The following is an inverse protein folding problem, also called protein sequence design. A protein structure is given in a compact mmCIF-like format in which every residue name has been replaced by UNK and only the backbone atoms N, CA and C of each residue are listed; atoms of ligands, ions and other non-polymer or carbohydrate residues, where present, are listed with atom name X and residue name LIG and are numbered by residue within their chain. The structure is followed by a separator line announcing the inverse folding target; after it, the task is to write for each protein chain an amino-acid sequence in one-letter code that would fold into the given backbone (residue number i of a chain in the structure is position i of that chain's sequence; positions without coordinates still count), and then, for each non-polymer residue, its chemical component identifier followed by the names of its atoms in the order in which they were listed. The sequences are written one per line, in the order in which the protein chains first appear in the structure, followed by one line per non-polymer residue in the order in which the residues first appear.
data_IF_076514121609
#
_entry.id   IF_076514121609
#
_cell.length_a   1.000
_cell.length_b   1.000
_cell.length_c   1.000
_cell.angle_alpha   90.00
_cell.angle_beta   90.00
_cell.angle_gamma   90.00
#
_symmetry.space_group_name_H-M   'P 1'
#
loop_
_entity.id
_entity.type
_entity.pdbx_description
1 polymer ?
#
# COMPACT_ATOMS: atom_id res chain seq x y z
N UNK A 1 -10.99 -33.07 -2.19
CA UNK A 1 -10.14 -32.14 -2.43
C UNK A 1 -10.63 -31.92 -3.85
N UNK A 2 -11.12 -30.28 -4.09
CA UNK A 2 -11.80 -30.56 -5.19
C UNK A 2 -10.68 -29.73 -6.43
N UNK A 3 -10.54 -30.37 -7.39
CA UNK A 3 -9.13 -29.33 -8.52
C UNK A 3 -10.20 -27.62 -8.80
N UNK A 4 -9.26 -26.93 -8.48
CA UNK A 4 -9.17 -25.89 -8.56
C UNK A 4 -9.60 -25.64 -10.34
N UNK A 5 -10.37 -24.60 -10.63
CA UNK A 5 -11.35 -24.33 -12.07
C UNK A 5 -11.30 -22.70 -11.89
N UNK A 6 -11.07 -22.23 -12.99
CA UNK A 6 -11.50 -21.26 -13.15
C UNK A 6 -12.59 -20.92 -13.31
N UNK A 7 -13.90 -21.89 -13.94
CA UNK A 7 -15.51 -21.62 -13.98
C UNK A 7 -16.19 -21.77 -12.34
N UNK A 8 -15.13 -22.11 -11.00
CA UNK A 8 -15.57 -22.14 -9.51
C UNK A 8 -14.96 -20.70 -9.37
N UNK A 9 -14.88 -19.83 -9.68
CA UNK A 9 -15.19 -18.52 -9.23
C UNK A 9 -15.70 -18.20 -7.50
N UNK A 10 -16.78 -18.02 -7.80
CA UNK A 10 -18.18 -17.67 -6.80
C UNK A 10 -17.84 -18.89 -5.66
N UNK A 11 -17.46 -20.37 -5.73
CA UNK A 11 -17.38 -21.23 -4.84
C UNK A 11 -16.00 -20.84 -4.10
N UNK A 12 -14.93 -20.57 -4.67
CA UNK A 12 -14.05 -19.98 -3.66
C UNK A 12 -14.18 -18.86 -3.13
N UNK A 13 -14.62 -17.85 -3.85
CA UNK A 13 -14.73 -16.50 -3.07
C UNK A 13 -15.66 -16.51 -1.68
N UNK A 14 -16.30 -18.08 -1.28
CA UNK A 14 -17.04 -18.37 0.04
C UNK A 14 -16.10 -18.71 0.53
N UNK A 15 -14.67 -18.40 0.26
CA UNK A 15 -13.58 -19.05 1.59
C UNK A 15 -13.07 -17.45 2.02
N UNK A 16 -13.54 -17.11 2.52
CA UNK A 16 -12.32 -15.49 3.36
C UNK A 16 -11.26 -14.65 3.26
N UNK A 17 -10.65 -15.77 2.94
CA UNK A 17 -9.16 -15.76 2.62
C UNK A 17 -8.99 -15.80 0.57
N UNK A 18 -9.74 -16.45 -0.05
CA UNK A 18 -10.06 -16.22 -1.17
C UNK A 18 -10.81 -15.07 -1.84
N UNK A 19 -11.41 -14.27 -0.91
CA UNK A 19 -12.52 -13.25 -1.34
C UNK A 19 -11.34 -12.40 -1.24
N UNK A 20 -10.77 -12.00 -0.24
CA UNK A 20 -9.89 -10.68 0.34
C UNK A 20 -8.86 -11.02 -0.86
N UNK A 21 -8.44 -12.03 -1.00
CA UNK A 21 -7.15 -11.53 -2.12
C UNK A 21 -7.49 -11.40 -3.57
N UNK A 22 -9.20 -11.76 -3.87
CA UNK A 22 -9.95 -11.29 -4.65
C UNK A 22 -9.96 -9.40 -5.19
N UNK A 23 -10.98 -9.44 -3.82
CA UNK A 23 -10.91 -8.28 -3.41
C UNK A 23 -9.60 -6.88 -3.73
N UNK A 24 -8.78 -7.60 -3.09
CA UNK A 24 -7.19 -6.58 -3.20
C UNK A 24 -6.89 -6.56 -4.48
N UNK A 25 -6.78 -6.85 -5.17
CA UNK A 25 -6.67 -7.52 -6.83
C UNK A 25 -7.77 -6.40 -7.39
N UNK A 26 -9.20 -6.70 -7.64
CA UNK A 26 -9.86 -6.06 -7.94
C UNK A 26 -9.96 -4.44 -7.90
N UNK A 27 -9.49 -4.33 -6.28
CA UNK A 27 -9.45 -2.58 -5.78
C UNK A 27 -8.34 -2.20 -6.83
N UNK A 28 -6.61 -2.63 -6.88
CA UNK A 28 -5.56 -2.23 -7.81
C UNK A 28 -6.17 -2.31 -9.22
N UNK A 29 -6.66 -3.17 -9.40
CA UNK A 29 -6.94 -3.04 -11.26
C UNK A 29 -8.08 -1.76 -11.50
N UNK A 30 -9.26 -1.41 -10.27
CA UNK A 30 -10.06 -0.11 -10.37
C UNK A 30 -9.58 0.88 -10.65
N UNK A 31 -8.31 0.82 -9.70
CA UNK A 31 -7.05 2.52 -9.36
C UNK A 31 -6.68 2.53 -10.97
N UNK A 32 -6.03 1.38 -11.49
CA UNK A 32 -6.02 1.24 -12.67
C UNK A 32 -6.35 1.87 -14.12
N UNK A 33 -8.15 1.97 -13.93
CA UNK A 33 -8.95 2.30 -14.90
C UNK A 33 -9.38 0.85 -15.83
N UNK A 34 -9.22 -0.44 -14.74
CA UNK A 34 -9.22 -1.97 -15.53
C UNK A 34 -10.65 -1.99 -15.04
N UNK A 35 -11.45 -1.35 -14.87
CA UNK A 35 -12.75 -2.08 -13.91
C UNK A 35 -13.43 -3.14 -14.71
N UNK A 36 -13.98 -3.25 -15.66
CA UNK A 36 -14.46 -4.99 -16.62
C UNK A 36 -13.61 -6.08 -16.19
N UNK A 37 -13.54 -6.45 -15.03
CA UNK A 37 -12.82 -7.59 -14.98
C UNK A 37 -13.59 -9.04 -15.04
N UNK A 38 -13.81 -9.90 -15.82
CA UNK A 38 -13.90 -11.04 -16.26
C UNK A 38 -13.28 -12.26 -15.08
N UNK A 39 -14.58 -13.62 -15.26
CA UNK A 39 -13.99 -14.54 -14.29
C UNK A 39 -12.49 -15.23 -15.13
N UNK A 40 -12.91 -15.54 -16.30
CA UNK A 40 -11.92 -15.60 -17.09
C UNK A 40 -10.72 -15.46 -17.27
N UNK A 41 -11.12 -13.62 -16.91
CA UNK A 41 -9.15 -13.37 -17.46
C UNK A 41 -8.60 -12.63 -16.04
N UNK A 42 -9.02 -12.73 -14.90
CA UNK A 42 -8.85 -12.13 -13.33
C UNK A 42 -9.58 -13.08 -12.97
N UNK A 43 -8.64 -13.95 -12.45
CA UNK A 43 -9.34 -15.09 -11.23
C UNK A 43 -7.71 -15.91 -10.54
N UNK A 44 -7.63 -15.61 -8.89
CA UNK A 44 -7.22 -16.17 -8.53
C UNK A 44 -6.30 -17.48 -8.53
N UNK A 45 -7.49 -18.30 -9.37
CA UNK A 45 -6.55 -19.82 -9.93
C UNK A 45 -5.97 -19.39 -11.29
N UNK A 46 -5.82 -18.31 -11.80
CA UNK A 46 -4.69 -18.18 -13.06
C UNK A 46 -3.04 -16.81 -13.03
N UNK A 47 -2.35 -17.53 -13.44
CA UNK A 47 -1.07 -16.58 -13.16
C UNK A 47 -1.67 -15.58 -12.95
N UNK A 48 -1.38 -15.28 -14.22
CA UNK A 48 -1.98 -13.28 -14.73
C UNK A 48 -2.50 -12.64 -13.73
N UNK A 49 -3.56 -13.26 -13.08
CA UNK A 49 -4.38 -12.77 -11.57
C UNK A 49 -2.62 -12.01 -10.82
N UNK A 50 -1.75 -12.82 -10.56
CA UNK A 50 -0.99 -12.48 -9.87
C UNK A 50 0.26 -11.49 -10.25
N UNK A 51 0.06 -11.40 -11.42
CA UNK A 51 1.33 -10.32 -12.48
C UNK A 51 0.82 -9.26 -12.49
N UNK A 52 -1.11 -9.29 -12.78
CA UNK A 52 -1.45 -7.62 -12.47
C UNK A 52 -2.01 -7.25 -11.27
N UNK A 53 -1.70 -8.00 -10.02
CA UNK A 53 -1.25 -7.17 -8.84
C UNK A 53 -0.28 -7.02 -8.60
N UNK A 54 0.66 -7.61 -9.23
CA UNK A 54 1.78 -7.26 -8.85
C UNK A 54 2.75 -7.93 -7.71
N UNK A 55 2.40 -9.10 -7.34
CA UNK A 55 2.72 -10.44 -7.00
C UNK A 55 4.46 -11.08 -7.59
N UNK A 56 5.28 -11.12 -6.50
CA UNK A 56 6.79 -11.16 -7.03
C UNK A 56 6.95 -12.65 -7.11
N UNK A 57 7.24 -12.92 -8.37
CA UNK A 57 7.65 -14.19 -9.01
C UNK A 57 8.28 -15.19 -8.58
N UNK A 58 9.33 -14.28 -7.31
CA UNK A 58 9.86 -15.48 -6.97
C UNK A 58 9.31 -15.80 -5.56
N UNK A 59 8.04 -14.89 -4.95
CA UNK A 59 7.33 -15.74 -3.85
C UNK A 59 6.38 -16.53 -4.40
N UNK A 60 5.78 -16.51 -5.78
CA UNK A 60 5.05 -17.59 -6.29
C UNK A 60 5.89 -18.90 -6.42
N UNK A 61 7.00 -19.10 -7.08
CA UNK A 61 8.23 -20.22 -7.14
C UNK A 61 8.21 -20.67 -5.66
N UNK A 62 9.01 -19.89 -5.00
CA UNK A 62 8.51 -20.26 -3.54
C UNK A 62 7.67 -21.49 -3.25
N UNK A 63 6.48 -20.40 -3.33
CA UNK A 63 5.48 -21.04 -2.65
C UNK A 63 4.50 -22.38 -3.22
N UNK A 64 4.69 -22.38 -4.76
CA UNK A 64 4.99 -23.71 -5.78
C UNK A 64 5.61 -24.88 -5.62
N UNK A 65 7.38 -24.49 -5.46
CA UNK A 65 7.82 -25.71 -5.18
C UNK A 65 7.20 -26.10 -3.43
N UNK A 66 7.11 -26.20 -2.61
CA UNK A 66 6.95 -25.98 -1.36
C UNK A 66 5.26 -27.00 -1.27
N UNK A 67 4.44 -27.01 -2.10
CA UNK A 67 3.59 -27.83 -2.43
C UNK A 67 3.93 -29.08 -2.79
N UNK A 68 5.26 -29.57 -3.05
CA UNK A 68 5.25 -30.56 -3.25
C UNK A 68 6.69 -31.48 -3.15
N UNK A 69 7.34 -30.60 -2.99
CA UNK A 69 8.95 -30.65 -2.69
C UNK A 69 9.41 -29.57 -1.58
N UNK A 70 10.38 -30.40 -1.02
CA UNK A 70 11.00 -29.47 0.81
C UNK A 70 12.56 -29.80 0.28
N UNK A 71 13.36 -28.74 0.61
CA UNK A 71 14.82 -29.36 0.94
C UNK A 71 15.30 -30.04 2.58
N UNK A 72 14.00 -29.81 3.41
CA UNK A 72 14.57 -29.93 5.40
C UNK A 72 13.08 -29.72 5.32
N UNK A 73 12.86 -30.11 6.94
CA UNK A 73 11.34 -29.63 7.61
C UNK A 73 11.79 -28.40 8.12
N UNK A 74 12.67 -27.78 7.48
CA UNK A 74 12.71 -26.41 8.66
C UNK A 74 12.68 -24.46 7.48
N UNK A 75 13.19 -25.22 6.21
CA UNK A 75 13.46 -24.19 5.38
C UNK A 75 12.63 -23.82 4.80
N UNK A 76 11.71 -23.06 4.78
CA UNK A 76 10.26 -22.70 3.92
C UNK A 76 11.27 -21.77 2.72
N UNK A 77 12.28 -20.59 2.64
CA UNK A 77 12.45 -19.44 2.07
C UNK A 77 13.94 -19.89 1.75
N UNK A 78 13.29 -20.06 0.20
CA UNK A 78 14.37 -19.97 -0.94
C UNK A 78 14.63 -19.54 -2.46
N UNK A 79 15.45 -19.36 -2.71
CA UNK A 79 15.96 -18.54 -3.76
C UNK A 79 15.81 -19.34 -5.47
N UNK A 80 15.80 -19.21 -6.11
CA UNK A 80 15.48 -19.63 -7.39
C UNK A 80 16.89 -20.80 -7.84
N UNK A 81 17.93 -19.49 -7.50
CA UNK A 81 19.28 -20.56 -6.94
C UNK A 81 19.30 -21.70 -6.61
N UNK A 82 18.90 -21.21 -5.44
CA UNK A 82 18.95 -22.60 -4.39
C UNK A 82 17.99 -23.68 -4.41
N UNK A 83 16.84 -23.34 -5.07
CA UNK A 83 15.51 -23.94 -5.83
C UNK A 83 16.03 -24.66 -6.78
N UNK A 84 17.32 -24.21 -7.67
CA UNK A 84 17.99 -24.99 -8.43
C UNK A 84 18.76 -25.82 -8.62
N UNK A 85 19.91 -25.57 -7.55
CA UNK A 85 20.84 -26.38 -6.35
C UNK A 85 20.41 -27.67 -6.23
N UNK A 86 19.06 -27.47 -5.40
CA UNK A 86 18.54 -28.53 -4.42
C UNK A 86 17.73 -29.45 -4.89
N UNK A 87 16.99 -29.17 -5.84
CA UNK A 87 16.17 -29.99 -6.44
C UNK A 87 16.45 -31.20 -6.83
N UNK A 88 15.52 -32.17 -6.27
CA UNK A 88 15.48 -33.63 -6.95
C UNK A 88 14.30 -34.10 -6.91
N UNK A 89 13.73 -35.06 -8.08
CA UNK A 89 12.82 -35.46 -8.29
C UNK A 89 12.64 -36.76 -6.99
N UNK A 90 13.40 -37.47 -6.45
CA UNK A 90 13.48 -38.19 -5.45
C UNK A 90 12.51 -37.80 -4.15
N UNK A 91 12.90 -36.26 -3.79
CA UNK A 91 11.90 -35.54 -2.96
C UNK A 91 10.98 -34.85 -3.11
N UNK A 92 10.46 -35.16 -4.45
CA UNK A 92 9.45 -34.84 -4.75
C UNK A 92 8.15 -35.87 -3.96
N UNK A 93 7.15 -35.27 -3.34
CA UNK A 93 5.59 -35.97 -2.64
C UNK A 93 4.88 -36.10 -3.70
N UNK A 94 4.16 -37.48 -3.62
CA UNK A 94 2.90 -37.61 -4.62
C UNK A 94 1.75 -37.43 -3.54
N UNK A 95 1.54 -36.98 -2.98
CA UNK A 95 0.61 -36.15 -2.09
C UNK A 95 -0.41 -35.41 -3.11
N UNK A 96 -2.02 -35.09 -2.92
CA UNK A 96 -1.96 -34.16 -3.84
C UNK A 96 -2.29 -32.69 -2.76
N UNK A 97 -2.02 -31.85 -3.78
CA UNK A 97 -1.15 -30.34 -3.37
C UNK A 97 -2.57 -29.63 -2.95
N UNK A 98 -2.59 -28.41 -1.80
CA UNK A 98 -3.89 -28.03 -1.79
C UNK A 98 -3.14 -26.59 -1.64
N UNK A 99 -4.01 -25.28 -2.38
CA UNK A 99 -3.66 -24.37 -2.94
C UNK A 99 -3.37 -23.61 -1.58
N UNK A 100 -3.43 -22.89 -0.87
CA UNK A 100 -3.64 -21.85 0.65
C UNK A 100 -3.24 -20.80 0.37
N UNK A 101 -4.16 -19.88 0.02
CA UNK A 101 -3.64 -18.28 -0.43
C UNK A 101 -3.27 -17.40 0.70
N UNK A 102 -3.62 -18.06 2.05
CA UNK A 102 -3.06 -17.01 3.10
C UNK A 102 -1.18 -17.61 3.45
N UNK A 103 -0.78 -19.03 3.25
CA UNK A 103 0.73 -19.47 3.05
C UNK A 103 1.34 -18.27 1.85
N UNK A 104 0.76 -18.19 0.68
CA UNK A 104 1.45 -17.53 -0.73
C UNK A 104 1.11 -16.09 -0.09
N UNK A 105 0.47 -15.45 0.89
CA UNK A 105 0.50 -14.38 0.94
C UNK A 105 1.52 -14.16 1.95
N UNK A 106 1.80 -14.85 3.00
CA UNK A 106 3.26 -14.85 3.74
C UNK A 106 4.30 -14.71 2.94
N UNK A 107 4.81 -15.68 2.27
CA UNK A 107 5.62 -15.72 1.14
C UNK A 107 5.73 -14.26 0.16
N UNK A 108 4.86 -14.07 0.23
CA UNK A 108 4.54 -12.48 -1.06
C UNK A 108 5.22 -11.74 0.38
N UNK A 109 4.39 -11.84 1.71
CA UNK A 109 4.95 -10.32 2.04
C UNK A 109 6.56 -10.82 3.05
N UNK A 110 7.02 -11.87 3.20
CA UNK A 110 8.51 -12.25 3.25
C UNK A 110 9.30 -11.65 1.97
N UNK A 111 9.53 -11.89 0.90
CA UNK A 111 9.71 -11.65 -0.54
C UNK A 111 10.08 -9.92 -0.60
N UNK A 112 8.53 -9.76 -0.33
CA UNK A 112 8.48 -8.08 -0.53
C UNK A 112 9.38 -7.48 0.50
N UNK A 113 9.62 -7.59 1.94
CA UNK A 113 10.31 -7.41 2.62
C UNK A 113 11.98 -7.23 2.57
N UNK A 114 12.44 -8.27 2.18
CA UNK A 114 13.58 -8.09 1.48
C UNK A 114 13.97 -8.06 0.06
N UNK A 115 13.00 -7.38 -0.67
CA UNK A 115 13.16 -7.03 -2.07
C UNK A 115 14.16 -5.32 -2.07
N UNK A 116 14.98 -4.89 -2.58
CA UNK A 116 15.65 -3.97 -2.39
C UNK A 116 14.66 -2.71 -3.25
N UNK A 117 14.79 -1.60 -2.27
CA UNK A 117 14.08 -0.17 -2.98
C UNK A 117 14.11 -0.20 -3.94
N UNK A 118 15.13 -0.13 -4.88
CA UNK A 118 15.02 0.37 -6.46
C UNK A 118 14.68 -0.65 -7.00
N UNK A 119 14.94 -1.99 -6.46
CA UNK A 119 13.57 -3.20 -7.48
C UNK A 119 12.17 -2.96 -7.48
N UNK A 120 11.75 -2.11 -6.17
CA UNK A 120 10.50 -1.93 -4.98
C UNK A 120 10.25 -0.68 -6.19
N UNK A 121 10.96 0.73 -6.23
CA UNK A 121 10.77 1.68 -7.13
C UNK A 121 10.14 1.58 -8.89
N UNK A 122 11.21 0.85 -9.46
CA UNK A 122 11.59 -0.21 -10.49
C UNK A 122 9.94 -0.60 -10.90
N UNK A 123 9.67 -1.37 -10.35
CA UNK A 123 8.55 -2.55 -9.95
C UNK A 123 6.87 -1.66 -9.95
N UNK A 124 6.94 -0.47 -9.20
CA UNK A 124 5.85 0.28 -9.12
C UNK A 124 5.62 1.32 -9.78
N UNK A 125 6.95 1.73 -10.51
CA UNK A 125 6.37 2.84 -11.51
C UNK A 125 5.19 2.47 -12.90
N UNK A 126 5.50 1.15 -13.23
CA UNK A 126 4.51 0.70 -14.32
C UNK A 126 3.05 0.88 -13.78
N UNK A 127 2.80 0.80 -12.37
CA UNK A 127 0.65 0.55 -11.86
C UNK A 127 0.79 2.06 -12.26
N UNK A 128 1.70 2.89 -11.55
CA UNK A 128 1.51 4.69 -11.29
C UNK A 128 0.97 5.04 -12.96
N UNK A 129 1.65 4.41 -13.90
CA UNK A 129 1.94 4.70 -14.88
C UNK A 129 0.39 4.06 -15.61
N UNK A 130 -0.24 3.26 -14.97
CA UNK A 130 -1.22 2.28 -15.99
C UNK A 130 -2.47 3.14 -15.31
N UNK A 131 -2.32 3.72 -13.97
CA UNK A 131 -3.29 4.40 -13.72
C UNK A 131 -3.46 5.94 -13.79
N UNK A 132 -2.50 6.19 -15.07
CA UNK A 132 -2.12 7.74 -15.57
C UNK A 132 -1.87 8.54 -14.83
N UNK A 133 -1.01 8.47 -13.25
CA UNK A 133 0.01 9.11 -12.23
C UNK A 133 0.99 9.92 -12.47
N UNK A 134 1.50 8.92 -13.78
CA UNK A 134 3.02 9.31 -13.92
C UNK A 134 3.04 9.25 -15.48
N UNK A 135 3.31 10.75 -16.21
CA UNK A 135 3.79 10.50 -17.54
C UNK A 135 5.06 9.67 -18.32
N UNK A 136 4.80 9.33 -19.79
CA UNK A 136 5.88 8.72 -19.86
C UNK A 136 6.94 9.74 -21.06
N UNK A 137 8.54 9.88 -20.85
CA UNK A 137 9.18 9.62 -19.48
C UNK A 137 8.94 9.78 -18.21
N UNK A 138 8.95 8.64 -17.70
CA UNK A 138 9.33 9.00 -16.44
C UNK A 138 10.34 10.33 -15.60
N UNK A 139 9.49 11.51 -15.10
CA UNK A 139 10.49 12.79 -14.47
C UNK A 139 11.44 12.25 -13.61
N UNK A 140 12.82 12.59 -13.60
CA UNK A 140 13.97 12.07 -12.70
C UNK A 140 13.62 11.98 -10.94
N UNK A 141 12.49 13.08 -10.94
CA UNK A 141 12.79 14.09 -9.37
C UNK A 141 11.31 12.45 -8.68
N UNK A 142 10.76 11.09 -9.47
CA UNK A 142 9.58 10.60 -9.30
C UNK A 142 10.54 9.37 -8.11
N UNK A 143 11.99 8.71 -8.61
CA UNK A 143 12.42 7.94 -8.42
C UNK A 143 12.72 8.23 -6.74
N UNK A 144 13.34 9.45 -6.49
CA UNK A 144 13.38 9.91 -4.89
C UNK A 144 12.14 9.69 -4.35
N UNK A 145 11.38 10.56 -5.08
CA UNK A 145 10.01 10.40 -4.22
C UNK A 145 9.27 9.17 -3.64
N UNK A 146 9.47 8.42 -4.58
CA UNK A 146 9.16 6.98 -4.64
C UNK A 146 9.15 6.11 -3.14
N UNK A 147 10.98 6.61 -3.42
CA UNK A 147 11.62 5.66 -2.76
C UNK A 147 11.15 6.16 -1.04
N UNK A 148 11.57 7.06 -0.38
CA UNK A 148 10.49 8.07 0.75
C UNK A 148 9.44 7.32 1.03
N UNK A 149 8.06 7.30 -0.24
CA UNK A 149 6.90 6.88 -0.19
C UNK A 149 7.42 5.55 -0.05
N UNK A 150 7.61 4.77 -0.70
CA UNK A 150 8.27 3.23 -0.12
C UNK A 150 8.81 2.96 1.60
N UNK A 151 9.59 3.81 1.70
CA UNK A 151 10.64 3.51 3.11
C UNK A 151 8.83 3.95 3.90
N UNK A 152 8.62 4.88 3.66
CA UNK A 152 7.39 5.32 5.00
C UNK A 152 6.28 4.61 4.97
N UNK A 153 6.12 3.96 3.97
CA UNK A 153 4.72 2.91 4.20
C UNK A 153 5.10 1.58 4.41
N UNK A 154 6.48 1.06 4.35
CA UNK A 154 7.17 0.02 5.06
C UNK A 154 6.85 -1.00 4.85
N UNK A 155 6.40 -2.05 5.77
CA UNK A 155 5.21 -3.41 5.42
C UNK A 155 4.04 -2.99 5.42
N UNK A 156 3.55 -2.09 4.69
CA UNK A 156 1.92 -1.84 4.59
C UNK A 156 1.81 -2.39 2.54
N UNK A 157 2.93 -2.23 1.87
CA UNK A 157 3.33 -2.50 0.70
C UNK A 157 3.63 -4.15 0.65
N UNK A 158 2.40 -4.93 0.07
CA UNK A 158 3.07 -6.09 0.29
C UNK A 158 2.66 -6.88 -0.94
N UNK A 159 2.17 -5.95 -2.33
CA UNK A 159 2.22 -6.56 -3.65
C UNK A 159 2.74 -5.15 -4.37
N UNK A 160 3.40 -4.78 -5.51
CA UNK A 160 3.77 -4.06 -6.21
C UNK A 160 2.50 -3.08 -6.54
N UNK A 161 1.23 -3.16 -6.84
CA UNK A 161 -0.05 -2.59 -6.92
C UNK A 161 -0.40 -1.68 -5.78
N UNK A 162 0.04 -2.31 -4.23
CA UNK A 162 -0.72 -1.56 -2.93
C UNK A 162 0.29 0.19 -2.93
N UNK A 163 1.19 0.80 -4.10
CA UNK A 163 1.48 1.80 -3.93
C UNK A 163 0.40 2.70 -4.59
N UNK A 164 -0.75 2.31 -5.30
CA UNK A 164 -1.97 2.51 -5.83
C UNK A 164 -3.01 3.50 -4.43
N UNK A 165 -2.67 2.56 -3.72
CA UNK A 165 -3.18 2.70 -2.30
C UNK A 165 -3.13 4.21 -1.69
N UNK A 166 -1.80 4.99 -2.17
CA UNK A 166 -0.95 6.20 -1.84
C UNK A 166 -1.63 7.69 -3.15
N UNK A 167 -1.91 7.11 -4.31
CA UNK A 167 -2.15 7.48 -5.46
C UNK A 167 -3.02 8.87 -5.04
N UNK A 168 -4.33 8.87 -4.25
CA UNK A 168 -5.30 9.75 -3.92
C UNK A 168 -4.73 10.96 -3.22
N UNK A 169 -3.15 11.18 -2.63
CA UNK A 169 -3.23 12.20 -2.11
C UNK A 169 -1.41 12.48 -2.35
N UNK A 170 -0.12 11.37 -2.63
CA UNK A 170 0.70 11.71 -3.11
C UNK A 170 0.96 12.10 -4.74
N UNK A 171 0.10 11.48 -5.74
CA UNK A 171 0.20 11.66 -7.04
C UNK A 171 -0.85 12.35 -7.64
N UNK A 172 -2.29 12.67 -6.91
CA UNK A 172 -3.62 13.70 -7.42
C UNK A 172 -2.56 14.95 -7.44
N UNK A 173 -3.36 15.47 -8.72
CA UNK A 173 -3.26 17.06 -8.58
C UNK A 173 -4.31 17.22 -8.34
N UNK A 174 -3.96 18.86 -7.04
CA UNK A 174 -4.71 19.82 -6.52
C UNK A 174 -5.91 19.81 -6.56
N UNK A 175 -6.04 19.95 -7.87
CA UNK A 175 -7.48 20.19 -8.49
C UNK A 175 -8.44 19.28 -7.97
N UNK A 176 -7.78 17.65 -8.16
CA UNK A 176 -8.72 16.48 -7.73
C UNK A 176 -8.84 15.83 -6.85
N UNK A 177 -7.71 16.30 -5.81
CA UNK A 177 -7.65 16.03 -4.33
C UNK A 177 -8.93 16.32 -3.75
N UNK A 178 -9.95 15.25 -2.73
CA UNK A 178 -10.71 14.71 -2.61
C UNK A 178 -10.52 14.19 -1.10
N UNK A 179 -11.72 14.46 -0.02
CA UNK A 179 -11.78 13.80 1.09
C UNK A 179 -12.61 12.76 1.25
N UNK A 180 -12.31 11.75 1.96
CA UNK A 180 -13.23 10.49 2.02
C UNK A 180 -14.46 11.18 3.05
N UNK A 181 -15.62 11.19 2.58
CA UNK A 181 -16.36 11.80 3.53
C UNK A 181 -16.86 11.70 5.02
N UNK A 182 -16.99 9.85 4.99
CA UNK A 182 -16.63 9.80 6.46
C UNK A 182 -15.89 9.59 7.08
N UNK A 183 -14.20 9.83 7.05
CA UNK A 183 -13.30 10.39 7.45
C UNK A 183 -13.11 11.75 7.90
N UNK A 184 -13.66 12.60 6.90
CA UNK A 184 -13.77 13.74 6.98
C UNK A 184 -14.89 14.44 7.82
N UNK A 185 -15.86 13.49 8.01
CA UNK A 185 -17.53 13.82 8.99
C UNK A 185 -16.70 13.43 10.52
N UNK A 186 -16.03 12.40 10.62
CA UNK A 186 -15.63 11.82 11.97
C UNK A 186 -14.48 13.01 12.43
N UNK A 187 -13.40 13.26 11.76
CA UNK A 187 -12.39 13.66 12.06
C UNK A 187 -12.28 15.30 11.89
N UNK A 188 -12.66 15.93 10.89
CA UNK A 188 -12.17 16.91 10.57
C UNK A 188 -13.10 18.37 11.09
N UNK A 189 -14.68 17.20 10.40
CA UNK A 189 -15.94 18.21 10.53
C UNK A 189 -16.23 18.71 12.25
N UNK A 190 -16.02 17.93 13.11
CA UNK A 190 -16.46 18.58 15.25
C UNK A 190 -15.28 19.98 14.94
N UNK A 191 -16.52 20.55 16.12
CA UNK A 191 -15.67 22.02 15.43
C UNK A 191 -14.59 22.64 16.65
N UNK A 192 -14.38 21.63 17.26
CA UNK A 192 -13.13 21.58 18.42
C UNK A 192 -11.40 20.76 17.37
N UNK A 193 -11.84 19.77 16.27
CA UNK A 193 -11.24 19.70 16.01
C UNK A 193 -10.29 20.25 14.71
N UNK A 194 -11.72 21.65 14.26
CA UNK A 194 -11.35 22.39 13.01
C UNK A 194 -10.55 23.55 14.36
N UNK A 195 -10.44 23.93 15.41
CA UNK A 195 -10.19 25.04 15.95
C UNK A 195 -8.64 24.16 16.18
N UNK A 196 -8.71 23.62 16.62
CA UNK A 196 -7.20 22.22 17.09
C UNK A 196 -6.24 22.52 15.36
N UNK A 197 -6.91 21.98 14.56
CA UNK A 197 -6.54 21.76 12.94
C UNK A 197 -5.44 23.78 12.54
N UNK A 198 -6.69 24.70 13.19
CA UNK A 198 -6.75 25.93 12.89
C UNK A 198 -4.79 26.63 13.51
N UNK A 199 -4.99 25.99 14.54
CA UNK A 199 -4.12 26.60 15.49
C UNK A 199 -2.93 25.90 15.24
N UNK A 200 -3.17 24.83 14.83
CA UNK A 200 -1.44 23.59 14.34
C UNK A 200 -0.76 24.36 13.18
N UNK A 201 -2.11 25.06 12.24
CA UNK A 201 -1.74 25.56 10.66
C UNK A 201 -0.67 26.45 11.02
N UNK A 202 -0.85 27.77 11.78
CA UNK A 202 0.12 28.31 12.55
C UNK A 202 1.25 27.90 13.05
N UNK A 203 1.47 26.99 13.54
CA UNK A 203 2.44 26.53 14.17
C UNK A 203 3.38 25.47 12.84
N UNK A 204 2.87 25.21 12.07
CA UNK A 204 3.15 24.40 10.78
C UNK A 204 3.56 26.05 9.74
N UNK A 205 3.27 27.14 9.64
CA UNK A 205 3.82 28.29 9.19
C UNK A 205 5.43 28.86 9.64
N UNK A 206 5.51 28.20 10.70
CA UNK A 206 6.43 28.73 11.58
C UNK A 206 7.87 27.64 11.62
N UNK A 207 7.46 26.51 10.94
CA UNK A 207 8.68 25.56 10.44
C UNK A 207 9.72 25.57 9.75
N UNK A 208 10.72 25.74 9.17
CA UNK A 208 11.51 26.13 8.87
C UNK A 208 12.20 25.03 7.86
N UNK A 209 12.31 23.48 8.78
CA UNK A 209 13.04 22.61 8.33
C UNK A 209 11.49 21.57 8.05
N UNK A 210 11.04 21.26 7.10
CA UNK A 210 9.86 20.57 6.75
C UNK A 210 9.83 18.56 6.58
N UNK A 211 11.06 18.61 7.38
CA UNK A 211 11.14 16.96 7.48
C UNK A 211 10.80 16.20 8.80
N UNK A 212 11.15 15.31 8.90
CA UNK A 212 9.81 14.24 9.85
C UNK A 212 9.89 14.82 11.37
N UNK A 213 12.11 15.13 11.76
CA UNK A 213 12.06 15.43 13.28
C UNK A 213 11.68 16.55 13.52
N UNK A 214 12.28 17.95 13.17
CA UNK A 214 11.32 19.01 13.46
C UNK A 214 9.80 18.86 13.50
N UNK A 215 9.13 18.34 12.35
CA UNK A 215 7.38 18.17 12.57
C UNK A 215 7.12 17.19 13.50
N UNK A 216 7.40 16.81 14.22
CA UNK A 216 7.46 15.70 15.46
C UNK A 216 7.62 16.38 16.58
N UNK A 217 8.65 17.39 16.34
CA UNK A 217 9.39 18.19 17.92
C UNK A 217 8.07 19.43 17.57
N UNK A 218 7.38 19.92 16.57
CA UNK A 218 6.81 20.94 16.42
C UNK A 218 5.45 20.39 16.82
N UNK A 219 4.73 19.07 16.67
CA UNK A 219 3.17 18.73 16.78
C UNK A 219 3.68 18.41 18.58
N UNK A 220 4.74 18.21 19.26
CA UNK A 220 4.88 17.47 20.62
C UNK A 220 4.51 19.09 21.27
N UNK A 221 4.91 19.69 21.10
CA UNK A 221 5.22 20.81 21.66
C UNK A 221 3.96 21.61 21.45
N UNK A 222 2.90 21.24 20.51
CA UNK A 222 1.78 21.89 20.53
C UNK A 222 0.91 21.55 21.58
N UNK A 223 0.75 19.97 21.45
CA UNK A 223 0.04 19.14 22.49
C UNK A 223 0.28 19.35 24.05
N UNK A 224 1.91 19.64 24.24
CA UNK A 224 2.10 19.77 25.50
C UNK A 224 1.38 21.45 25.98
N UNK A 225 1.65 22.61 24.67
CA UNK A 225 0.97 24.32 25.39
C UNK A 225 -0.62 23.74 25.37
N UNK A 226 -1.35 23.06 24.02
CA UNK A 226 -2.45 23.12 24.31
C UNK A 226 -3.35 21.84 25.53
N UNK A 227 -2.61 21.50 25.90
CA UNK A 227 -2.72 19.94 26.87
C UNK A 227 -3.78 19.12 26.86
N UNK A 228 -3.64 18.80 25.21
CA UNK A 228 -4.60 17.67 24.47
C UNK A 228 -3.73 16.33 24.36
N UNK A 229 -4.34 15.56 24.21
CA UNK A 229 -3.57 14.59 24.08
C UNK A 229 -3.27 14.14 22.41
N UNK A 230 -2.53 13.60 21.89
CA UNK A 230 -1.82 13.21 20.28
C UNK A 230 -3.15 12.33 19.05
N UNK A 231 -4.04 11.78 20.37
CA UNK A 231 -4.82 11.59 19.16
C UNK A 231 -5.93 12.61 18.62
N UNK A 232 -6.16 13.65 19.54
CA UNK A 232 -7.02 14.64 19.53
C UNK A 232 -6.59 15.51 18.33
N UNK A 233 -5.53 15.61 17.67
CA UNK A 233 -5.06 16.22 16.58
C UNK A 233 -4.55 15.60 15.65
N UNK A 234 -3.55 14.30 15.82
CA UNK A 234 -2.97 13.41 15.06
C UNK A 234 -3.85 13.09 13.73
N UNK A 235 -5.27 12.34 13.95
CA UNK A 235 -6.35 12.23 13.41
C UNK A 235 -7.06 12.65 12.33
N UNK A 236 -7.12 13.92 12.76
CA UNK A 236 -7.63 14.86 12.14
C UNK A 236 -6.35 16.42 11.13
N UNK A 237 -5.47 16.00 11.44
CA UNK A 237 -4.28 16.21 10.35
C UNK A 237 -3.76 15.58 9.76
N UNK A 238 -3.96 14.19 9.75
CA UNK A 238 -3.76 13.16 8.25
C UNK A 238 -4.65 13.39 7.63
N UNK A 239 -6.13 13.46 8.26
CA UNK A 239 -7.33 13.73 7.14
C UNK A 239 -7.51 14.69 6.05
N UNK A 240 -6.82 15.76 7.05
CA UNK A 240 -6.65 17.69 6.25
C UNK A 240 -5.71 17.68 4.99
N UNK A 241 -4.79 16.95 5.41
CA UNK A 241 -3.24 16.29 4.53
C UNK A 241 -3.56 15.46 3.52
N UNK A 242 -4.38 14.27 3.54
CA UNK A 242 -4.32 12.96 3.19
C UNK A 242 -5.74 12.34 2.38
N UNK A 243 -6.84 13.32 2.76
CA UNK A 243 -8.34 12.96 2.70
C UNK A 243 -8.35 11.75 3.33
N UNK A 244 -7.70 11.14 3.92
CA UNK A 244 -7.84 9.68 4.48
C UNK A 244 -7.50 9.37 6.24
N UNK A 245 -7.88 8.45 6.90
CA UNK A 245 -7.65 8.09 8.01
C UNK A 245 -6.33 7.05 7.85
N UNK A 246 -6.19 6.43 6.95
CA UNK A 246 -5.53 5.31 6.63
C UNK A 246 -4.27 5.86 5.56
N UNK A 247 -3.09 5.26 6.11
CA UNK A 247 -1.76 5.49 4.92
C UNK A 247 -0.84 5.96 6.10
N UNK A 248 0.71 6.16 5.51
CA UNK A 248 2.11 6.19 6.11
C UNK A 248 1.96 6.81 7.42
N UNK A 249 2.80 7.22 8.23
CA UNK A 249 3.12 8.30 9.55
C UNK A 249 2.63 9.68 8.80
N UNK A 250 2.15 10.20 10.17
CA UNK A 250 1.43 11.88 9.76
C UNK A 250 2.75 12.62 9.30
N UNK A 251 3.52 12.42 9.64
CA UNK A 251 4.93 13.25 9.95
C UNK A 251 5.60 12.69 8.46
N UNK A 252 5.37 11.63 8.53
CA UNK A 252 5.87 11.00 6.93
C UNK A 252 5.23 11.57 5.74
N UNK A 253 3.81 11.70 5.93
CA UNK A 253 2.63 12.12 4.91
C UNK A 253 2.85 13.96 5.37
N UNK A 254 3.33 14.45 6.07
CA UNK A 254 3.87 16.43 5.52
C UNK A 254 5.11 16.59 5.58
N UNK A 255 6.41 15.71 5.78
CA UNK A 255 7.41 15.69 4.88
C UNK A 255 7.22 15.72 3.49
N UNK A 256 6.77 14.42 3.47
CA UNK A 256 6.32 14.03 1.39
C UNK A 256 5.82 15.20 0.84
N UNK A 257 4.43 15.64 1.54
CA UNK A 257 3.74 16.07 0.96
C UNK A 257 4.22 17.75 0.60
N UNK A 258 4.94 18.25 1.68
CA UNK A 258 5.53 19.28 1.64
C UNK A 258 5.14 20.54 2.73
N UNK A 259 5.78 21.38 2.62
CA UNK A 259 5.21 22.39 3.30
C UNK A 259 4.14 23.30 2.73
N UNK A 260 3.76 23.67 0.99
CA UNK A 260 2.95 24.82 0.59
C UNK A 260 1.63 23.56 0.33
N UNK A 261 1.85 22.44 0.32
CA UNK A 261 0.66 21.68 0.08
C UNK A 261 0.23 21.02 1.39
N UNK A 262 0.48 20.55 2.50
CA UNK A 262 -0.38 20.58 3.57
C UNK A 262 -0.67 21.91 3.98
N UNK A 263 -0.41 22.96 3.92
CA UNK A 263 -0.93 24.35 4.55
C UNK A 263 -1.81 24.46 3.39
N UNK A 264 -2.12 24.28 2.17
CA UNK A 264 -3.14 24.69 1.07
C UNK A 264 -4.24 23.68 1.52
N UNK A 265 -4.28 22.21 2.25
CA UNK A 265 -4.74 21.20 2.04
C UNK A 265 -5.63 21.29 3.68
N UNK A 266 -4.96 21.91 4.74
CA UNK A 266 -5.58 22.38 5.76
C UNK A 266 -6.44 23.66 5.72
N UNK A 267 -6.21 24.63 4.54
CA UNK A 267 -7.14 25.66 4.43
C UNK A 267 -8.02 25.42 3.77
N UNK A 268 -8.11 23.89 2.59
CA UNK A 268 -9.13 23.61 1.76
C UNK A 268 -10.09 23.10 3.53
N UNK A 269 -9.53 22.45 3.59
CA UNK A 269 -10.35 21.38 5.19
C UNK A 269 -10.90 22.52 6.07
N UNK A 270 -10.39 23.36 6.54
CA UNK A 270 -10.97 24.47 7.43
C UNK A 270 -12.51 25.06 6.49
N UNK A 271 -12.43 25.36 5.46
CA UNK A 271 -13.07 25.85 4.55
C UNK A 271 -14.38 25.05 3.94
N UNK A 272 -14.32 23.15 3.88
CA UNK A 272 -15.16 22.92 4.14
C UNK A 272 -16.09 22.98 5.44
N UNK A 273 -17.09 22.90 4.94
CA UNK A 273 -18.34 22.97 5.82
C UNK A 273 -18.91 21.65 6.51
#
# INVERSE_FOLDING_TARGET
RVKLSKRKLDKYLKNPEFKRLYDSGVEIMTRMGKGNLSADTFNPVIVDFYREVGYLPSAILNYLMLLGWSLDDKTEDLTVEEMIRHFTLGRVTKAPASFDPKKLWSFQDRHMQKLDVKKKVAAMIPFLQAAKLLPQPVPCEVGPKLTRIIDAAGDRLKVMGDILNYSDFFFVKEEDFAYDEKDFAKRVAPPESKELLKKFREVLVGVTDFEVGPLEEALKKFIETEGIKIGDIVHTLRVAVTGKSVGPGVYDCLALLGKEVCLMRIDKALATA
#
